data_IF_041174888736
#
_entry.id   IF_041174888736
#
_cell.length_a   1.000
_cell.length_b   1.000
_cell.length_c   1.000
_cell.angle_alpha   90.00
_cell.angle_beta   90.00
_cell.angle_gamma   90.00
#
_symmetry.space_group_name_H-M   'P 1'
#
loop_
_entity.id
_entity.type
_entity.pdbx_description
1 polymer ?
#
# COMPACT_ATOMS: atom_id res chain seq x y z
N UNK A 1 14.04 -7.53 -6.22
CA UNK A 1 14.69 -6.45 -7.03
C UNK A 1 16.42 -6.24 -7.00
N UNK A 2 17.28 -7.65 -5.97
CA UNK A 2 18.16 -7.18 -5.80
C UNK A 2 19.00 -8.55 -6.98
N UNK A 3 18.02 -9.31 -7.54
CA UNK A 3 18.05 -10.34 -8.45
C UNK A 3 18.30 -10.58 -10.02
N UNK A 4 18.02 -9.55 -10.21
CA UNK A 4 18.43 -9.34 -11.88
C UNK A 4 19.02 -7.75 -12.02
N UNK A 5 20.84 -7.70 -11.25
CA UNK A 5 20.93 -5.91 -11.50
C UNK A 5 21.24 -5.90 -12.93
N UNK A 6 21.10 -6.80 -14.00
CA UNK A 6 21.31 -6.26 -15.35
C UNK A 6 20.18 -5.03 -15.58
N UNK A 7 19.44 -5.24 -15.53
CA UNK A 7 18.04 -4.52 -15.66
C UNK A 7 17.68 -3.08 -14.92
N UNK A 8 17.86 -2.42 -15.44
CA UNK A 8 17.47 -0.68 -15.59
C UNK A 8 16.04 -0.42 -14.90
N UNK A 9 15.00 -0.63 -15.17
CA UNK A 9 13.46 -0.24 -15.23
C UNK A 9 13.55 -0.79 -13.79
N UNK A 10 14.15 -1.51 -12.80
CA UNK A 10 13.17 -1.18 -11.65
C UNK A 10 14.03 -0.40 -10.55
N UNK A 11 15.09 -0.30 -11.15
CA UNK A 11 15.92 0.95 -10.26
C UNK A 11 14.96 2.37 -10.41
N UNK A 12 15.09 2.75 -12.02
CA UNK A 12 14.03 3.47 -12.16
C UNK A 12 12.51 3.54 -11.87
N UNK A 13 12.04 2.49 -11.57
CA UNK A 13 10.77 2.77 -11.06
C UNK A 13 10.93 2.67 -9.74
N UNK A 14 12.19 2.00 -9.19
CA UNK A 14 11.68 2.45 -7.64
C UNK A 14 11.98 4.09 -7.31
N UNK A 15 13.04 4.86 -7.75
CA UNK A 15 12.87 5.91 -7.66
C UNK A 15 11.98 6.96 -7.99
N UNK A 16 11.22 6.42 -8.94
CA UNK A 16 9.71 7.13 -9.11
C UNK A 16 8.72 6.80 -8.17
N UNK A 17 8.92 5.79 -7.84
CA UNK A 17 7.56 5.65 -6.88
C UNK A 17 8.11 6.35 -5.58
N UNK A 18 9.33 6.25 -4.83
CA UNK A 18 9.81 7.27 -4.16
C UNK A 18 9.38 8.95 -4.05
N UNK A 19 9.60 9.30 -5.69
CA UNK A 19 9.63 10.58 -5.79
C UNK A 19 8.31 10.87 -5.61
N UNK A 20 7.35 10.25 -6.23
CA UNK A 20 5.87 10.40 -6.49
C UNK A 20 5.21 10.25 -4.85
N UNK A 21 5.91 9.37 -3.41
CA UNK A 21 5.47 9.26 -2.33
C UNK A 21 5.43 10.52 -1.76
N UNK A 22 6.91 11.23 -1.92
CA UNK A 22 7.45 12.33 -1.47
C UNK A 22 6.71 13.71 -2.09
N UNK A 23 6.07 14.05 -3.34
CA UNK A 23 5.46 14.53 -3.50
C UNK A 23 4.06 14.75 -3.33
N UNK A 24 3.53 13.71 -2.89
CA UNK A 24 1.82 13.27 -2.06
C UNK A 24 2.12 13.76 -1.01
N UNK A 25 3.42 13.29 -0.11
CA UNK A 25 3.46 13.63 1.36
C UNK A 25 3.76 15.20 1.52
N UNK A 26 4.16 16.40 0.74
CA UNK A 26 4.54 17.54 0.79
C UNK A 26 3.55 18.07 0.10
N UNK A 27 2.83 17.75 -0.53
CA UNK A 27 1.43 18.34 -1.04
C UNK A 27 0.27 18.67 0.21
N UNK A 28 0.61 17.43 0.90
CA UNK A 28 -0.75 17.37 2.37
C UNK A 28 -0.32 18.46 3.38
N UNK A 29 1.02 19.01 2.99
CA UNK A 29 1.39 19.83 4.37
C UNK A 29 1.20 21.50 3.43
N UNK A 30 1.14 21.81 2.64
CA UNK A 30 1.59 23.32 2.19
C UNK A 30 1.19 23.51 0.88
N UNK A 31 0.63 22.77 -0.32
CA UNK A 31 0.35 22.76 -1.90
C UNK A 31 -0.93 22.17 -2.09
N UNK A 32 -1.67 22.15 -2.94
CA UNK A 32 -2.53 21.11 -3.81
C UNK A 32 -1.84 20.14 -4.61
N UNK A 33 -2.33 19.10 -5.05
CA UNK A 33 -1.47 18.31 -5.96
C UNK A 33 -1.66 18.90 -7.46
N UNK A 34 -0.95 19.28 -7.81
CA UNK A 34 -0.89 19.97 -9.26
C UNK A 34 -1.34 18.43 -10.59
N UNK A 35 -2.39 19.17 -11.38
CA UNK A 35 -3.05 17.98 -12.26
C UNK A 35 -1.65 17.82 -13.76
N UNK A 36 -0.48 19.22 -13.87
CA UNK A 36 0.48 18.65 -14.45
C UNK A 36 1.46 17.65 -13.86
N UNK A 37 1.44 18.44 -12.72
CA UNK A 37 2.77 17.22 -12.14
C UNK A 37 2.39 15.63 -11.85
N UNK A 38 1.16 15.26 -11.89
CA UNK A 38 0.55 14.57 -11.57
C UNK A 38 0.37 13.29 -13.50
N UNK A 39 0.31 14.15 -14.43
CA UNK A 39 1.02 14.13 -15.69
C UNK A 39 2.14 13.61 -15.92
N UNK A 40 2.79 14.44 -15.84
CA UNK A 40 4.35 14.19 -15.74
C UNK A 40 4.91 12.91 -15.05
N UNK A 41 4.52 12.42 -13.79
CA UNK A 41 4.56 11.36 -13.11
C UNK A 41 4.38 10.27 -13.91
N UNK A 42 2.68 10.22 -14.35
CA UNK A 42 1.91 8.92 -14.87
C UNK A 42 2.71 8.85 -16.33
N UNK A 43 3.43 9.64 -17.05
CA UNK A 43 4.10 9.89 -18.41
C UNK A 43 5.11 9.35 -18.28
N UNK A 44 6.12 9.52 -16.84
CA UNK A 44 7.20 8.70 -16.88
C UNK A 44 6.84 7.26 -16.57
N UNK A 45 6.28 6.48 -15.41
CA UNK A 45 5.85 5.70 -15.28
C UNK A 45 5.54 4.60 -16.19
N UNK A 46 4.80 5.41 -17.00
CA UNK A 46 4.71 4.66 -18.64
C UNK A 46 5.52 4.51 -19.43
N UNK A 47 6.73 5.50 -19.67
CA UNK A 47 8.01 5.06 -19.98
C UNK A 47 8.79 4.24 -19.51
N UNK A 48 8.94 3.98 -18.59
CA UNK A 48 9.90 3.22 -17.76
C UNK A 48 9.19 1.24 -17.82
N UNK A 49 7.72 1.42 -18.00
CA UNK A 49 7.17 0.60 -18.17
C UNK A 49 7.50 -0.37 -19.56
N UNK A 50 7.60 0.82 -20.97
CA UNK A 50 7.84 0.77 -22.47
C UNK A 50 9.34 0.16 -22.33
N UNK A 51 9.80 0.79 -21.46
CA UNK A 51 11.61 0.47 -21.29
C UNK A 51 11.62 -0.97 -20.75
N UNK A 52 10.57 -1.86 -19.65
CA UNK A 52 10.52 -2.25 -19.28
C UNK A 52 10.43 -3.95 -20.16
N UNK A 53 9.57 -3.61 -20.86
CA UNK A 53 9.15 -4.51 -21.83
C UNK A 53 9.83 -4.47 -23.35
N UNK A 54 10.99 -3.77 -23.19
CA UNK A 54 12.35 -3.99 -24.33
C UNK A 54 12.84 -4.51 -23.55
N UNK A 55 13.48 -4.24 -22.52
CA UNK A 55 14.26 -5.15 -21.99
C UNK A 55 14.10 -6.49 -21.37
N UNK A 56 13.13 -7.14 -21.47
CA UNK A 56 12.65 -7.92 -21.63
C UNK A 56 12.10 -9.11 -23.01
N UNK A 57 12.17 -8.17 -23.96
CA UNK A 57 12.24 -8.62 -25.24
C UNK A 57 13.31 -8.97 -25.42
N UNK A 58 14.54 -7.92 -25.63
CA UNK A 58 16.06 -8.28 -25.46
C UNK A 58 16.75 -9.52 -24.82
N UNK A 59 16.37 -9.80 -23.73
CA UNK A 59 16.38 -10.60 -22.64
C UNK A 59 15.49 -11.71 -21.68
N UNK A 60 15.19 -12.38 -22.17
CA UNK A 60 13.85 -13.61 -21.69
C UNK A 60 14.14 -13.38 -20.73
N UNK A 61 12.66 -13.62 -19.36
CA UNK A 61 13.31 -13.68 -17.67
C UNK A 61 13.29 -15.17 -18.14
N UNK A 62 14.15 -15.54 -17.01
CA UNK A 62 14.76 -17.08 -16.57
C UNK A 62 13.63 -18.01 -16.74
N UNK A 63 13.47 -19.39 -16.60
CA UNK A 63 12.41 -20.07 -16.40
C UNK A 63 12.33 -20.46 -15.03
N UNK A 64 13.29 -20.06 -14.19
CA UNK A 64 13.57 -20.37 -12.74
C UNK A 64 13.32 -18.96 -11.61
N UNK A 65 13.42 -17.92 -12.29
CA UNK A 65 13.41 -16.75 -11.74
C UNK A 65 12.75 -15.45 -12.67
N UNK A 66 11.23 -15.85 -11.99
CA UNK A 66 10.40 -14.58 -12.36
C UNK A 66 9.77 -14.00 -11.82
N UNK A 67 10.59 -13.52 -10.74
CA UNK A 67 10.07 -12.28 -9.58
C UNK A 67 9.59 -10.68 -10.27
N UNK A 68 10.97 -10.57 -11.26
CA UNK A 68 10.95 -8.92 -11.58
C UNK A 68 9.91 -8.91 -12.76
N UNK A 69 9.78 -10.08 -14.13
CA UNK A 69 8.38 -10.26 -14.54
C UNK A 69 7.40 -10.01 -14.31
N UNK A 70 7.24 -10.92 -12.80
CA UNK A 70 5.76 -10.95 -12.91
C UNK A 70 5.36 -9.77 -11.81
N UNK A 71 6.72 -8.89 -10.89
CA UNK A 71 6.51 -7.96 -11.09
C UNK A 71 6.34 -6.40 -12.04
N UNK A 72 6.38 -6.70 -13.48
CA UNK A 72 6.63 -5.89 -14.26
C UNK A 72 5.09 -5.54 -14.87
N UNK A 73 4.40 -7.17 -14.67
CA UNK A 73 3.49 -7.31 -15.19
C UNK A 73 2.16 -7.13 -14.67
N UNK A 74 2.18 -7.12 -13.21
CA UNK A 74 1.56 -6.56 -11.70
C UNK A 74 1.91 -4.96 -12.10
N UNK A 75 2.47 -4.33 -12.26
CA UNK A 75 3.00 -2.86 -12.32
C UNK A 75 1.49 -2.50 -13.51
N UNK A 76 1.95 -3.19 -14.34
CA UNK A 76 1.39 -3.07 -16.08
C UNK A 76 -0.47 -3.08 -15.76
N UNK A 77 -0.83 -4.29 -15.44
CA UNK A 77 -1.58 -4.41 -14.78
C UNK A 77 -2.75 -3.70 -14.15
N UNK A 78 -2.01 -3.24 -13.05
CA UNK A 78 -2.67 -2.35 -12.20
C UNK A 78 -2.00 -0.88 -12.00
N UNK A 79 -1.62 -0.35 -12.87
CA UNK A 79 -1.49 0.89 -12.80
C UNK A 79 -2.06 1.93 -12.57
N UNK A 80 -3.74 1.65 -13.15
CA UNK A 80 -4.83 2.76 -12.12
C UNK A 80 -4.48 2.92 -10.63
N UNK A 81 -4.86 1.79 -9.65
CA UNK A 81 -4.39 1.01 -8.65
C UNK A 81 -3.37 1.81 -7.48
N UNK A 82 -2.26 1.57 -8.56
CA UNK A 82 -0.85 1.99 -7.76
C UNK A 82 -0.36 3.56 -8.01
N UNK A 83 -1.67 4.11 -8.92
CA UNK A 83 -1.66 5.49 -8.98
C UNK A 83 -2.52 6.28 -8.74
N UNK A 84 -3.42 5.27 -7.80
CA UNK A 84 -4.61 6.05 -6.91
C UNK A 84 -4.64 7.27 -6.10
N UNK A 85 -3.62 7.16 -5.03
CA UNK A 85 -3.18 8.28 -4.39
C UNK A 85 -2.41 9.34 -4.71
N UNK A 86 -2.35 9.45 -5.94
CA UNK A 86 -2.14 10.77 -6.53
C UNK A 86 -3.35 11.47 -6.92
N UNK A 87 -4.96 10.90 -7.23
CA UNK A 87 -5.64 11.52 -7.75
C UNK A 87 -6.95 10.88 -6.88
N UNK A 88 -6.85 10.57 -5.62
CA UNK A 88 -7.49 10.52 -4.43
C UNK A 88 -6.64 10.70 -3.36
N UNK A 89 -7.10 11.94 -2.24
CA UNK A 89 -6.42 12.41 -1.26
C UNK A 89 -7.11 11.20 0.55
N UNK A 90 -8.29 10.47 0.03
CA UNK A 90 -8.60 9.46 0.97
C UNK A 90 -7.45 8.35 0.62
N UNK A 91 -6.66 7.87 -0.44
CA UNK A 91 -5.67 7.32 -0.22
C UNK A 91 -4.55 7.05 0.32
N UNK A 92 -4.08 6.58 1.19
CA UNK A 92 -2.56 7.27 1.39
C UNK A 92 -1.99 6.51 0.61
N UNK A 93 -0.41 7.23 0.54
CA UNK A 93 0.96 7.14 -0.44
C UNK A 93 1.50 5.45 0.16
N UNK A 94 1.47 4.98 1.47
CA UNK A 94 1.72 4.23 1.90
C UNK A 94 1.06 3.23 2.58
N UNK A 95 1.21 2.25 2.50
CA UNK A 95 0.35 0.79 4.01
C UNK A 95 0.74 0.64 4.95
N UNK A 96 1.55 2.07 5.33
CA UNK A 96 2.07 1.47 6.91
C UNK A 96 1.05 2.13 7.98
N UNK A 97 -0.22 2.24 7.77
CA UNK A 97 -0.74 2.39 9.11
C UNK A 97 -1.65 0.77 8.69
N UNK A 98 -1.64 0.46 7.73
CA UNK A 98 -2.52 -0.63 7.74
C UNK A 98 -2.18 -1.92 8.50
N UNK A 99 -0.31 -1.42 7.82
CA UNK A 99 0.61 -2.75 8.64
C UNK A 99 0.73 -2.45 10.13
N UNK A 100 0.59 -1.25 10.58
CA UNK A 100 0.91 -0.83 12.07
C UNK A 100 -0.23 -1.41 13.00
N UNK A 101 -1.91 -1.73 11.85
CA UNK A 101 -3.11 -1.98 12.88
C UNK A 101 -2.63 -3.31 12.90
N UNK A 102 -2.54 -4.10 11.76
CA UNK A 102 -2.40 -5.85 11.55
C UNK A 102 -1.63 -5.77 12.86
N UNK A 103 -0.10 -5.75 12.97
CA UNK A 103 0.58 -5.82 14.15
C UNK A 103 0.19 -5.90 15.29
N UNK A 104 -0.89 -4.77 15.76
CA UNK A 104 -1.81 -5.05 16.56
C UNK A 104 -2.70 -5.76 16.77
N UNK A 105 -3.30 -6.30 16.09
CA UNK A 105 -3.83 -8.02 15.85
C UNK A 105 -3.17 -8.58 15.82
N UNK A 106 -1.88 -9.01 15.30
CA UNK A 106 -1.16 -10.05 15.65
C UNK A 106 -0.64 -10.24 16.83
N UNK A 107 -0.38 -9.16 17.44
CA UNK A 107 0.27 -9.27 19.26
C UNK A 107 -1.46 -9.56 20.05
N UNK A 108 -2.22 -9.18 19.47
CA UNK A 108 -3.43 -9.84 20.32
C UNK A 108 -3.74 -11.36 20.14
N UNK A 109 -3.50 -11.52 18.58
CA UNK A 109 -3.69 -13.29 18.49
C UNK A 109 -2.97 -14.02 19.37
N UNK A 110 -1.71 -13.74 19.16
CA UNK A 110 -0.72 -14.24 20.39
C UNK A 110 -0.91 -13.99 21.89
N UNK A 111 -1.45 -13.00 22.03
CA UNK A 111 -1.78 -13.18 23.63
C UNK A 111 -3.00 -13.67 24.09
N UNK A 112 -4.09 -13.81 22.97
CA UNK A 112 -5.04 -14.77 23.15
C UNK A 112 -4.58 -16.20 22.90
N UNK A 113 -4.68 -17.02 23.97
CA UNK A 113 -4.63 -18.65 23.66
C UNK A 113 -5.36 -19.03 22.60
N UNK A 114 -4.87 -19.26 21.52
CA UNK A 114 -5.07 -19.85 20.08
C UNK A 114 -6.63 -20.00 19.62
N UNK A 115 -6.96 -18.99 18.67
CA UNK A 115 -8.21 -18.93 18.67
C UNK A 115 -8.80 -20.31 17.60
N UNK A 116 -10.01 -21.09 18.36
CA UNK A 116 -10.71 -22.48 17.87
C UNK A 116 -11.36 -22.35 16.73
N UNK A 117 -11.49 -21.15 15.95
CA UNK A 117 -12.52 -21.00 15.17
C UNK A 117 -11.95 -19.73 14.23
N UNK A 118 -12.27 -19.26 13.32
CA UNK A 118 -12.25 -18.21 12.00
C UNK A 118 -12.74 -17.17 12.42
N UNK A 119 -14.51 -18.16 12.91
CA UNK A 119 -15.46 -17.05 13.55
C UNK A 119 -14.96 -16.06 14.56
N UNK A 120 -14.62 -16.98 15.74
CA UNK A 120 -13.84 -16.26 16.60
C UNK A 120 -12.33 -14.90 16.01
N UNK A 121 -11.81 -15.35 15.06
CA UNK A 121 -10.70 -14.52 14.91
C UNK A 121 -12.17 -13.16 13.82
N UNK A 122 -12.83 -13.14 13.29
CA UNK A 122 -13.74 -12.43 12.94
C UNK A 122 -14.21 -11.35 13.93
N UNK A 123 -14.71 -11.92 14.86
CA UNK A 123 -15.52 -11.08 15.93
C UNK A 123 -14.42 -9.86 16.70
N UNK A 124 -12.72 -10.82 16.86
CA UNK A 124 -11.63 -9.88 17.62
C UNK A 124 -11.45 -8.74 16.62
N UNK A 125 -11.40 -8.75 14.96
CA UNK A 125 -11.06 -8.32 14.21
C UNK A 125 -12.01 -7.03 14.27
N UNK A 126 -12.95 -7.77 14.00
CA UNK A 126 -14.40 -6.23 14.32
C UNK A 126 -14.23 -5.25 15.55
N UNK A 127 -14.12 -6.17 16.79
CA UNK A 127 -14.09 -5.53 18.13
C UNK A 127 -12.93 -4.40 17.96
N UNK A 128 -11.44 -5.26 17.81
CA UNK A 128 -10.41 -3.60 17.50
C UNK A 128 -10.72 -2.85 16.63
N UNK A 129 -11.51 -3.24 14.69
CA UNK A 129 -11.36 -2.12 14.50
C UNK A 129 -12.59 -1.16 14.96
N UNK A 130 -13.47 -1.76 16.21
CA UNK A 130 -14.65 -0.20 16.49
C UNK A 130 -13.70 0.61 17.17
N UNK A 131 -13.07 -0.55 18.31
CA UNK A 131 -12.21 0.55 19.28
C UNK A 131 -11.23 1.36 18.79
N UNK A 132 -10.46 1.04 17.41
CA UNK A 132 -9.41 1.93 16.71
C UNK A 132 -10.17 3.20 16.43
N UNK A 133 -11.18 3.06 15.33
CA UNK A 133 -12.61 4.39 15.35
C UNK A 133 -13.34 4.85 16.10
N UNK A 134 -13.28 4.73 17.58
CA UNK A 134 -13.92 5.31 18.58
C UNK A 134 -12.72 6.13 19.43
N UNK A 135 -11.21 5.69 18.91
CA UNK A 135 -10.46 6.56 19.41
C UNK A 135 -10.00 7.17 18.44
N UNK A 136 -10.15 7.07 17.22
CA UNK A 136 -9.78 8.34 16.32
C UNK A 136 -10.99 9.39 16.22
N UNK A 137 -11.90 9.31 16.79
CA UNK A 137 -13.27 10.02 17.21
C UNK A 137 -13.39 10.82 18.68
N UNK A 138 -11.71 10.45 19.12
CA UNK A 138 -11.87 11.09 20.36
C UNK A 138 -12.53 11.72 21.41
N UNK A 139 -13.38 9.54 21.41
CA UNK A 139 -14.69 9.37 22.33
C UNK A 139 -13.92 9.13 23.95
N UNK A 140 -14.41 9.87 25.03
CA UNK A 140 -14.21 9.99 26.07
C UNK A 140 -13.60 9.40 26.82
N UNK A 141 -14.97 8.60 26.68
CA UNK A 141 -15.46 6.87 27.56
C UNK A 141 -15.83 5.99 26.71
N UNK A 142 -14.52 5.50 26.40
CA UNK A 142 -14.78 3.78 25.47
C UNK A 142 -15.72 3.30 26.11
N UNK A 143 -15.34 2.61 27.69
CA UNK A 143 -16.23 1.49 28.34
C UNK A 143 -17.53 2.21 28.26
N UNK A 144 -18.36 2.60 27.97
CA UNK A 144 -19.76 3.61 28.56
C UNK A 144 -20.30 3.33 26.80
N UNK A 145 -19.30 4.01 25.27
CA UNK A 145 -19.65 3.58 24.41
C UNK A 145 -19.98 2.20 24.03
N UNK A 146 -18.81 1.21 24.28
CA UNK A 146 -19.06 -0.15 24.60
C UNK A 146 -20.24 -1.07 24.97
N UNK A 147 -20.70 -0.35 26.53
CA UNK A 147 -21.71 -0.93 26.94
C UNK A 147 -22.79 -0.84 26.39
N UNK A 148 -22.89 0.59 25.35
CA UNK A 148 -24.28 1.24 25.22
C UNK A 148 -24.60 0.25 23.92
N UNK A 149 -23.39 -0.33 22.98
CA UNK A 149 -23.12 -1.07 21.89
C UNK A 149 -23.75 -2.61 22.19
N UNK A 150 -23.12 -3.17 22.81
CA UNK A 150 -23.34 -4.61 23.56
C UNK A 150 -24.58 -4.84 24.87
N UNK A 151 -24.33 -3.74 25.37
CA UNK A 151 -25.67 -4.06 26.40
C UNK A 151 -26.77 -4.40 26.20
#
# INVERSE_FOLDING_TARGET
MENEPERTWNKEMRVLIQEMIHYRNSCCKETEVTAEKVKELEERYRKILEQAKEEYEDVPPSEYYKEGYNLYLRMKEYKRNHLLFLHDERVPATNNEAERLLRSYKRKQQQAMTFRSFEQLEFLCECMSMLVLMRQKEETNLFQRVAQIFG
#
